data_IF_456164784706
#
_entry.id   IF_456164784706
#
_cell.length_a   1.000
_cell.length_b   1.000
_cell.length_c   1.000
_cell.angle_alpha   90.00
_cell.angle_beta   90.00
_cell.angle_gamma   90.00
#
_symmetry.space_group_name_H-M   'P 1'
#
loop_
_entity.id
_entity.type
_entity.pdbx_description
1 polymer ?
#
# COMPACT_ATOMS: atom_id res chain seq x y z
N UNK A 1 -12.63 9.87 2.82
CA UNK A 1 -13.05 10.95 1.68
C UNK A 1 -13.10 10.55 0.44
N UNK A 2 -13.76 11.49 -0.13
CA UNK A 2 -13.69 11.03 -1.86
C UNK A 2 -13.39 12.47 -2.66
N UNK A 3 -12.04 12.29 -3.88
CA UNK A 3 -11.82 13.39 -4.28
C UNK A 3 -12.94 14.03 -5.03
N UNK A 4 -12.91 14.97 -5.48
CA UNK A 4 -14.15 15.88 -6.81
C UNK A 4 -14.15 15.24 -7.90
N UNK A 5 -15.18 15.19 -8.68
CA UNK A 5 -15.75 14.34 -9.96
C UNK A 5 -14.33 14.78 -10.78
N UNK A 6 -13.91 15.83 -11.02
CA UNK A 6 -13.21 16.32 -11.83
C UNK A 6 -11.74 16.46 -11.79
N UNK A 7 -11.42 15.77 -10.66
CA UNK A 7 -10.16 14.60 -10.53
C UNK A 7 -10.04 13.58 -11.27
N UNK A 8 -11.76 12.58 -11.31
CA UNK A 8 -11.24 11.87 -12.33
C UNK A 8 -11.35 11.65 -13.83
N UNK A 9 -11.71 12.99 -14.12
CA UNK A 9 -11.72 13.28 -15.86
C UNK A 9 -9.99 14.13 -15.92
N UNK A 10 -9.62 14.71 -15.33
CA UNK A 10 -7.81 14.90 -15.65
C UNK A 10 -7.18 13.64 -15.47
N UNK A 11 -7.41 13.00 -14.07
CA UNK A 11 -6.59 11.97 -14.22
C UNK A 11 -6.68 10.80 -15.42
N UNK A 12 -7.98 10.86 -16.09
CA UNK A 12 -8.33 9.86 -17.36
C UNK A 12 -7.74 10.73 -18.62
N UNK A 13 -7.48 11.61 -18.54
CA UNK A 13 -6.72 12.95 -19.70
C UNK A 13 -5.47 12.33 -19.47
N UNK A 14 -4.75 12.41 -18.36
CA UNK A 14 -3.44 12.49 -18.14
C UNK A 14 -2.72 10.92 -17.84
N UNK A 15 -4.08 10.02 -17.94
CA UNK A 15 -3.18 8.57 -17.92
C UNK A 15 -2.64 8.02 -19.03
N UNK A 16 -2.60 8.22 -20.09
CA UNK A 16 -2.07 8.17 -21.27
C UNK A 16 -0.70 8.86 -21.68
N UNK A 17 -0.58 10.19 -21.72
CA UNK A 17 0.76 10.51 -21.89
C UNK A 17 1.82 10.48 -20.73
N UNK A 18 0.91 10.13 -19.50
CA UNK A 18 1.98 10.08 -18.32
C UNK A 18 2.32 8.56 -18.24
N UNK A 19 1.37 7.48 -18.13
CA UNK A 19 1.89 6.28 -18.91
C UNK A 19 3.11 6.21 -20.01
N UNK A 20 2.93 6.69 -21.12
CA UNK A 20 4.12 6.96 -22.11
C UNK A 20 5.19 7.81 -21.30
N UNK A 21 5.23 8.74 -21.20
CA UNK A 21 6.61 9.17 -20.51
C UNK A 21 7.26 8.29 -19.22
N UNK A 22 6.54 7.74 -18.54
CA UNK A 22 6.84 6.82 -17.58
C UNK A 22 7.82 5.54 -18.15
N UNK A 23 6.75 5.26 -19.36
CA UNK A 23 7.66 4.14 -19.88
C UNK A 23 8.87 4.12 -20.61
N UNK A 24 8.60 5.59 -21.16
CA UNK A 24 9.87 6.31 -22.27
C UNK A 24 11.50 6.15 -20.79
N UNK A 25 10.60 6.90 -19.58
CA UNK A 25 11.98 6.66 -18.55
C UNK A 25 12.66 5.66 -18.16
N UNK A 26 11.28 4.71 -17.87
CA UNK A 26 11.94 3.50 -17.03
C UNK A 26 12.36 2.27 -18.01
N UNK A 27 11.88 2.28 -19.28
CA UNK A 27 12.26 1.26 -20.58
C UNK A 27 13.27 1.68 -21.44
N UNK A 28 13.16 3.13 -21.67
CA UNK A 28 13.54 3.70 -22.62
C UNK A 28 15.03 4.62 -22.25
N UNK A 29 15.18 5.06 -20.97
CA UNK A 29 16.65 5.59 -20.31
C UNK A 29 16.21 7.17 -20.79
N UNK A 30 15.24 7.41 -20.84
CA UNK A 30 14.72 9.11 -21.57
C UNK A 30 14.65 9.97 -20.25
N UNK A 31 15.77 10.87 -20.48
CA UNK A 31 16.16 11.57 -19.95
C UNK A 31 15.25 12.97 -20.29
N UNK A 32 14.20 13.86 -18.78
CA UNK A 32 13.33 14.92 -19.63
C UNK A 32 14.59 16.04 -18.75
N UNK A 33 14.73 16.67 -20.09
CA UNK A 33 15.69 18.24 -19.80
C UNK A 33 15.65 19.26 -19.10
N UNK A 34 14.77 19.76 -18.47
CA UNK A 34 14.58 20.17 -17.45
C UNK A 34 14.72 19.34 -16.01
N UNK A 35 14.95 18.29 -15.79
CA UNK A 35 14.71 17.59 -15.02
C UNK A 35 16.43 17.09 -14.77
N UNK A 36 17.14 17.23 -15.83
CA UNK A 36 18.78 16.67 -15.59
C UNK A 36 19.44 18.09 -15.08
N UNK A 37 20.02 17.53 -13.83
CA UNK A 37 20.32 18.64 -13.35
C UNK A 37 22.09 18.45 -13.23
N UNK A 38 22.62 17.54 -13.93
CA UNK A 38 23.77 17.29 -14.47
C UNK A 38 24.84 18.79 -14.68
N UNK A 39 24.07 20.03 -15.22
CA UNK A 39 24.73 20.96 -15.12
C UNK A 39 25.27 22.01 -13.59
N UNK A 40 26.58 22.40 -13.43
CA UNK A 40 26.85 22.47 -12.30
C UNK A 40 26.34 24.40 -12.12
N UNK A 41 25.36 24.20 -11.90
CA UNK A 41 24.39 25.59 -11.42
C UNK A 41 25.17 25.81 -9.63
N UNK A 42 25.69 26.65 -9.54
CA UNK A 42 26.75 26.84 -8.20
C UNK A 42 25.95 26.13 -7.16
N UNK A 43 26.71 25.52 -6.19
CA UNK A 43 26.20 24.68 -5.05
C UNK A 43 25.00 25.63 -4.26
N UNK A 44 24.58 25.16 -3.88
CA UNK A 44 23.69 26.02 -3.07
C UNK A 44 22.20 24.92 -2.71
N UNK A 45 22.74 23.55 -1.69
CA UNK A 45 21.95 22.50 -1.56
C UNK A 45 22.34 22.15 -0.02
N UNK A 46 22.03 22.23 1.06
CA UNK A 46 22.82 21.18 1.86
C UNK A 46 22.76 20.03 2.19
N UNK A 47 21.57 19.60 1.42
CA UNK A 47 21.50 17.93 1.30
C UNK A 47 21.80 17.42 -0.18
N UNK A 48 21.87 18.22 -1.21
CA UNK A 48 22.28 17.75 -2.59
C UNK A 48 23.35 17.91 -3.49
N UNK A 49 24.22 17.25 -2.94
CA UNK A 49 25.81 17.33 -3.28
C UNK A 49 25.78 16.66 -5.06
N UNK A 50 25.15 15.48 -5.49
CA UNK A 50 25.06 15.34 -6.84
C UNK A 50 24.19 15.75 -7.87
N UNK A 51 24.79 15.60 -9.39
CA UNK A 51 24.51 15.41 -10.45
C UNK A 51 23.75 14.47 -10.49
N UNK A 52 22.26 14.92 -10.14
CA UNK A 52 21.14 13.59 -10.64
C UNK A 52 19.99 14.22 -11.48
N UNK A 53 19.69 12.95 -12.34
CA UNK A 53 18.47 13.08 -12.82
C UNK A 53 17.56 12.66 -12.39
N UNK A 54 16.59 13.41 -12.04
CA UNK A 54 14.97 13.31 -11.48
C UNK A 54 13.55 12.72 -12.44
N UNK A 55 14.13 12.49 -13.64
CA UNK A 55 13.19 11.75 -14.49
C UNK A 55 12.22 10.48 -13.91
N UNK A 56 12.82 9.46 -13.18
CA UNK A 56 12.39 8.49 -12.70
C UNK A 56 11.35 9.23 -11.45
N UNK A 57 11.78 9.67 -10.61
CA UNK A 57 10.95 10.54 -9.35
C UNK A 57 10.00 11.23 -10.37
N UNK A 58 9.85 11.73 -10.83
CA UNK A 58 9.19 12.69 -11.50
C UNK A 58 7.82 11.80 -12.08
N UNK A 59 8.12 10.82 -13.15
CA UNK A 59 7.61 10.26 -14.04
C UNK A 59 6.33 8.98 -12.81
N UNK A 60 7.16 8.40 -11.72
CA UNK A 60 6.42 7.17 -11.04
C UNK A 60 5.58 8.41 -10.27
N UNK A 61 5.76 9.57 -9.38
CA UNK A 61 5.24 10.32 -8.83
C UNK A 61 3.88 10.85 -9.45
N UNK A 62 3.83 11.19 -11.21
CA UNK A 62 3.06 11.59 -11.47
C UNK A 62 1.98 10.41 -12.22
N UNK A 63 2.20 9.52 -12.39
CA UNK A 63 1.99 8.30 -12.56
C UNK A 63 0.97 7.70 -10.90
N UNK A 64 1.81 7.40 -9.67
CA UNK A 64 0.90 7.28 -8.85
C UNK A 64 -0.31 8.23 -8.50
N UNK A 65 -0.19 9.42 -8.62
CA UNK A 65 -1.03 10.79 -8.82
C UNK A 65 -2.00 10.61 -9.61
N UNK A 66 -1.75 9.84 -10.92
CA UNK A 66 -2.68 10.19 -12.01
C UNK A 66 -3.68 9.22 -11.36
N UNK A 67 -3.18 7.81 -11.29
CA UNK A 67 -3.88 6.46 -10.89
C UNK A 67 -4.52 7.47 -9.13
N UNK A 68 -4.19 7.59 -8.51
CA UNK A 68 -4.59 7.75 -7.13
C UNK A 68 -6.06 8.85 -7.34
N UNK A 69 -5.87 9.87 -8.45
CA UNK A 69 -6.96 10.83 -8.61
C UNK A 69 -8.36 9.81 -9.52
N UNK A 70 -7.96 8.80 -10.53
CA UNK A 70 -8.39 7.67 -10.87
C UNK A 70 -9.64 6.81 -10.22
N UNK A 71 -8.48 6.37 -8.76
CA UNK A 71 -9.20 5.20 -7.70
C UNK A 71 -10.02 6.01 -6.88
N UNK A 72 -9.69 7.01 -6.55
CA UNK A 72 -9.92 7.95 -5.22
C UNK A 72 -11.07 8.75 -5.27
N UNK A 73 -11.61 9.00 -6.48
CA UNK A 73 -12.64 10.12 -7.21
C UNK A 73 -13.75 9.31 -7.11
N UNK A 74 -15.30 10.51 -6.85
CA UNK A 74 -16.44 10.37 -7.05
C UNK A 74 -16.90 10.18 -8.54
N UNK A 75 -18.01 9.29 -8.29
CA UNK A 75 -18.78 9.05 -9.50
C UNK A 75 -19.55 9.78 -9.76
N UNK A 76 -20.36 10.08 -11.28
CA UNK A 76 -21.36 11.24 -11.19
C UNK A 76 -22.66 10.97 -10.45
N UNK A 77 -22.97 9.54 -10.48
CA UNK A 77 -24.19 8.90 -10.08
C UNK A 77 -23.72 7.66 -9.17
N UNK A 78 -23.16 8.46 -7.47
CA UNK A 78 -22.41 7.27 -7.14
C UNK A 78 -24.13 7.14 -5.99
N UNK A 79 -24.33 5.89 -6.09
CA UNK A 79 -25.36 5.57 -4.57
C UNK A 79 -24.77 5.07 -3.77
N UNK A 80 -25.36 5.08 -2.51
CA UNK A 80 -25.21 4.27 -1.37
C UNK A 80 -24.45 2.90 -1.77
N UNK A 81 -25.18 2.19 -2.32
CA UNK A 81 -24.63 0.83 -2.69
C UNK A 81 -22.75 0.58 -3.43
N UNK A 82 -23.22 1.76 -4.15
CA UNK A 82 -21.77 1.65 -5.32
C UNK A 82 -20.82 2.12 -3.94
N UNK A 83 -21.04 3.08 -3.51
CA UNK A 83 -20.20 3.42 -2.58
C UNK A 83 -19.89 2.60 -1.68
N UNK A 84 -20.48 1.61 -1.01
CA UNK A 84 -19.77 0.30 -0.39
C UNK A 84 -19.22 -0.78 -0.92
N UNK A 85 -19.74 -0.74 -2.52
CA UNK A 85 -19.27 -1.77 -3.26
C UNK A 85 -17.69 -1.07 -3.43
N UNK A 86 -16.90 0.50 -3.43
CA UNK A 86 -15.89 0.94 -3.39
C UNK A 86 -15.22 0.64 -2.14
N UNK A 87 -16.06 0.66 -0.97
CA UNK A 87 -15.00 0.47 0.22
C UNK A 87 -14.53 -1.14 0.28
N UNK A 88 -15.63 -1.89 -0.02
CA UNK A 88 -15.29 -3.11 -0.08
C UNK A 88 -14.10 -3.36 -1.17
N UNK A 89 -14.35 -3.14 -2.38
CA UNK A 89 -12.96 -2.96 -3.26
C UNK A 89 -11.53 -2.44 -2.80
N UNK A 90 -11.79 -1.76 -2.45
CA UNK A 90 -10.22 -1.20 -1.60
C UNK A 90 -9.85 -2.01 -0.27
N UNK A 91 -10.89 -2.71 0.54
CA UNK A 91 -10.22 -3.56 1.69
C UNK A 91 -10.13 -4.69 0.90
N UNK A 92 -10.36 -5.43 -0.46
CA UNK A 92 -10.26 -7.03 -0.84
C UNK A 92 -8.62 -6.07 -1.57
N UNK A 93 -8.66 -4.98 -2.33
CA UNK A 93 -7.39 -4.35 -2.72
C UNK A 93 -6.01 -4.32 -1.77
N UNK A 94 -5.96 -3.90 -0.56
CA UNK A 94 -5.35 -4.14 0.14
C UNK A 94 -4.73 -5.30 0.72
N UNK A 95 -6.24 -6.08 1.04
CA UNK A 95 -5.67 -7.94 1.82
C UNK A 95 -4.93 -8.37 0.68
N UNK A 96 -5.18 -8.42 -0.37
CA UNK A 96 -4.97 -9.42 -1.69
C UNK A 96 -2.98 -8.61 -1.69
N UNK A 97 -2.80 -7.57 -1.10
CA UNK A 97 -1.57 -6.52 -1.78
C UNK A 97 -0.70 -7.20 -0.46
N UNK A 98 -1.40 -7.29 0.45
CA UNK A 98 -0.66 -7.29 1.62
C UNK A 98 -0.40 -9.51 2.02
N UNK A 99 -1.41 -9.45 1.60
CA UNK A 99 -1.35 -11.30 1.89
C UNK A 99 -0.39 -12.09 0.42
N UNK A 100 0.03 -11.33 -0.87
CA UNK A 100 0.36 -11.79 -1.64
C UNK A 100 2.08 -11.23 -1.48
N UNK A 101 2.13 -10.49 -0.55
CA UNK A 101 3.65 -9.69 -0.52
C UNK A 101 4.15 -10.34 0.97
N UNK A 102 3.07 -11.17 1.43
CA UNK A 102 3.33 -11.87 2.67
C UNK A 102 3.91 -13.24 1.86
N UNK A 103 3.41 -13.20 1.18
CA UNK A 103 3.48 -15.04 0.44
C UNK A 103 4.90 -14.72 -0.31
N UNK A 104 5.11 -13.73 -0.93
CA UNK A 104 6.19 -13.53 -1.95
C UNK A 104 7.52 -13.84 -1.28
N UNK A 105 7.34 -12.88 0.63
CA UNK A 105 8.71 -13.50 1.27
C UNK A 105 8.93 -14.71 1.56
N UNK A 106 8.03 -15.39 2.13
CA UNK A 106 8.50 -16.57 2.57
C UNK A 106 8.91 -17.50 1.15
N UNK A 107 8.45 -17.44 -0.04
CA UNK A 107 8.52 -18.07 -1.23
C UNK A 107 10.50 -17.47 -1.47
N UNK A 108 10.56 -16.28 -1.24
CA UNK A 108 12.24 -15.82 -1.65
C UNK A 108 13.04 -16.65 -0.63
N UNK A 109 12.62 -16.73 0.87
CA UNK A 109 13.56 -17.10 1.85
C UNK A 109 13.18 -18.39 1.80
N UNK A 110 12.47 -19.02 1.17
CA UNK A 110 12.57 -20.61 1.19
C UNK A 110 13.37 -21.28 0.10
N UNK A 111 13.41 -20.26 -1.00
CA UNK A 111 14.27 -20.78 -2.36
C UNK A 111 15.73 -20.54 -1.97
N UNK A 112 16.32 -19.64 -0.96
CA UNK A 112 17.69 -18.95 -0.39
C UNK A 112 17.75 -20.53 0.39
N UNK A 113 17.08 -20.66 1.17
CA UNK A 113 16.95 -21.75 2.36
C UNK A 113 17.53 -23.36 1.33
N UNK A 114 16.78 -23.38 0.87
CA UNK A 114 17.60 -24.21 -0.67
C UNK A 114 17.94 -24.27 -1.22
N UNK A 115 19.06 -23.52 -1.48
CA UNK A 115 20.08 -23.19 -2.19
C UNK A 115 19.92 -23.53 -3.86
N UNK A 116 18.60 -22.93 -3.98
CA UNK A 116 17.97 -23.84 -5.07
C UNK A 116 19.10 -23.37 -6.49
N UNK A 117 18.61 -24.12 -7.55
CA UNK A 117 19.25 -24.14 -8.93
C UNK A 117 19.31 -22.08 -9.17
N UNK A 118 20.45 -21.55 -9.48
CA UNK A 118 20.54 -20.36 -9.96
C UNK A 118 19.65 -19.58 -11.35
N UNK A 119 19.04 -20.70 -12.17
CA UNK A 119 17.74 -20.25 -13.21
C UNK A 119 16.60 -20.13 -12.39
N UNK A 120 16.25 -20.89 -11.34
CA UNK A 120 14.84 -20.27 -10.60
C UNK A 120 15.49 -19.25 -10.12
N UNK A 121 16.17 -19.31 -9.19
CA UNK A 121 16.45 -18.09 -7.93
C UNK A 121 16.81 -16.73 -9.08
N UNK A 122 17.37 -17.00 -10.08
CA UNK A 122 17.15 -15.97 -11.00
C UNK A 122 16.44 -15.31 -11.62
N UNK A 123 14.87 -15.98 -12.28
CA UNK A 123 13.80 -15.48 -12.61
C UNK A 123 12.77 -15.03 -11.57
N UNK A 124 13.10 -15.52 -10.67
CA UNK A 124 12.00 -15.23 -9.19
C UNK A 124 12.93 -13.65 -8.61
N UNK A 125 14.05 -13.67 -8.60
CA UNK A 125 14.84 -12.81 -7.97
C UNK A 125 14.53 -11.24 -9.14
N UNK A 126 13.88 -11.90 -10.57
CA UNK A 126 13.75 -10.64 -11.61
C UNK A 126 11.98 -10.31 -11.25
N UNK A 127 11.53 -11.35 -11.23
CA UNK A 127 10.15 -11.49 -10.82
C UNK A 127 9.64 -10.36 -9.36
N UNK A 128 10.67 -10.51 -8.32
CA UNK A 128 10.89 -10.16 -6.98
C UNK A 128 10.80 -8.66 -7.01
N UNK A 129 12.50 -8.88 -7.65
CA UNK A 129 12.54 -6.95 -7.97
C UNK A 129 11.53 -6.19 -8.62
N UNK A 130 10.38 -6.79 -9.50
CA UNK A 130 9.86 -5.86 -10.08
C UNK A 130 8.47 -6.00 -9.42
N UNK A 131 8.12 -7.17 -8.40
CA UNK A 131 7.33 -6.61 -7.34
C UNK A 131 7.52 -5.49 -6.30
N UNK A 132 8.97 -6.12 -5.70
CA UNK A 132 9.11 -4.98 -4.59
C UNK A 132 9.31 -3.30 -5.42
N UNK A 133 9.76 -3.15 -6.27
CA UNK A 133 9.78 -1.47 -7.08
C UNK A 133 8.60 -1.23 -7.68
N UNK A 134 7.67 -1.84 -7.88
CA UNK A 134 5.91 -1.12 -8.01
C UNK A 134 5.08 -2.34 -7.46
N UNK A 135 5.26 -2.21 -5.67
CA UNK A 135 4.37 -3.14 -5.10
C UNK A 135 3.30 -2.07 -4.70
N UNK A 136 3.59 -0.30 -5.03
CA UNK A 136 2.62 0.75 -4.74
C UNK A 136 1.50 0.69 -5.69
N UNK A 137 1.54 0.57 -6.59
CA UNK A 137 0.37 0.34 -7.76
C UNK A 137 -0.34 -0.73 -7.21
N UNK A 138 0.26 -2.30 -7.15
CA UNK A 138 -0.42 -3.48 -6.71
C UNK A 138 -2.07 -3.20 -6.18
N UNK A 139 -1.98 -2.28 -4.99
CA UNK A 139 -3.54 -2.08 -4.43
C UNK A 139 -4.24 -1.83 -5.75
N UNK A 140 -3.96 -0.63 -6.62
CA UNK A 140 -4.79 -0.03 -7.28
C UNK A 140 -5.20 -0.63 -8.66
N UNK A 141 -3.87 -1.68 -9.02
CA UNK A 141 -3.73 -2.68 -10.07
C UNK A 141 -5.23 -3.64 -9.55
N UNK A 142 -5.01 -4.22 -8.56
CA UNK A 142 -5.99 -4.77 -7.90
C UNK A 142 -7.47 -4.11 -8.11
N UNK A 143 -7.31 -3.08 -7.22
CA UNK A 143 -8.99 -2.25 -7.28
C UNK A 143 -9.54 -2.41 -8.16
N UNK A 144 -9.21 -1.95 -9.78
CA UNK A 144 -9.86 -2.30 -10.73
C UNK A 144 -10.98 -2.89 -10.71
N UNK A 145 -10.34 -4.01 -10.97
CA UNK A 145 -11.16 -5.69 -11.67
C UNK A 145 -12.37 -5.71 -10.74
N UNK A 146 -11.30 -5.68 -9.15
CA UNK A 146 -12.56 -6.05 -7.90
C UNK A 146 -13.69 -5.14 -8.06
N UNK A 147 -13.75 -4.02 -8.32
CA UNK A 147 -14.84 -2.11 -7.84
C UNK A 147 -15.43 -2.69 -9.61
N UNK A 148 -14.63 -3.04 -10.69
CA UNK A 148 -15.59 -3.17 -12.16
C UNK A 148 -16.33 -4.56 -11.35
N UNK A 149 -16.48 -5.88 -11.20
CA UNK A 149 -16.74 -6.91 -9.98
C UNK A 149 -18.30 -6.50 -9.37
N UNK A 150 -18.12 -5.74 -8.38
CA UNK A 150 -18.72 -5.24 -7.04
C UNK A 150 -19.81 -4.39 -7.92
N UNK A 151 -18.94 -3.79 -8.80
CA UNK A 151 -19.86 -2.55 -9.60
C UNK A 151 -21.34 -3.31 -10.03
N UNK A 152 -20.89 -3.96 -11.21
CA UNK A 152 -22.20 -4.99 -11.95
C UNK A 152 -23.10 -5.53 -10.69
N UNK A 153 -22.49 -6.39 -9.77
CA UNK A 153 -23.59 -6.83 -9.02
C UNK A 153 -24.40 -5.81 -8.40
N UNK A 154 -23.78 -4.64 -8.25
CA UNK A 154 -24.64 -3.48 -7.53
C UNK A 154 -25.51 -2.93 -8.62
N UNK A 155 -25.64 -3.17 -9.80
CA UNK A 155 -25.83 -2.71 -10.65
C UNK A 155 -27.57 -3.49 -11.01
N UNK A 156 -27.41 -4.84 -11.03
CA UNK A 156 -28.02 -5.59 -10.57
C UNK A 156 -28.93 -5.49 -9.16
N UNK A 157 -28.70 -4.62 -8.51
CA UNK A 157 -29.85 -4.77 -7.10
C UNK A 157 -28.98 -6.12 -6.29
N UNK A 158 -28.18 -6.93 -6.77
CA UNK A 158 -27.82 -8.10 -6.04
C UNK A 158 -27.10 -7.69 -4.65
N UNK A 159 -27.33 -8.60 -3.38
CA UNK A 159 -26.27 -7.97 -2.41
C UNK A 159 -24.49 -8.24 -2.49
N UNK A 160 -23.70 -7.68 -1.87
CA UNK A 160 -22.38 -7.71 -2.04
C UNK A 160 -22.11 -8.54 -1.25
N UNK A 161 -21.36 -9.67 -1.36
CA UNK A 161 -20.80 -10.78 -0.77
C UNK A 161 -19.91 -10.12 0.21
N UNK A 162 -20.51 -10.41 1.45
CA UNK A 162 -19.99 -10.29 2.70
C UNK A 162 -18.42 -10.72 2.27
N UNK A 163 -17.77 -9.75 2.84
CA UNK A 163 -16.24 -10.06 2.91
C UNK A 163 -15.50 -11.45 4.23
N UNK A 164 -15.26 -12.34 4.06
CA UNK A 164 -14.60 -13.25 4.75
C UNK A 164 -13.55 -12.81 5.59
N UNK A 165 -13.52 -12.61 6.89
CA UNK A 165 -12.97 -12.46 7.66
C UNK A 165 -12.41 -13.49 8.40
N UNK A 166 -11.12 -13.87 8.93
CA UNK A 166 -10.97 -14.86 9.74
C UNK A 166 -11.65 -15.13 10.86
N UNK A 167 -12.41 -15.67 10.97
CA UNK A 167 -13.67 -16.27 11.88
C UNK A 167 -13.14 -15.95 13.42
N UNK A 168 -12.40 -16.68 13.60
CA UNK A 168 -11.47 -16.75 14.75
C UNK A 168 -10.73 -15.93 15.28
N UNK A 169 -11.48 -15.17 16.32
CA UNK A 169 -10.98 -14.19 17.35
C UNK A 169 -9.24 -14.64 17.99
N UNK A 170 -8.97 -15.71 18.05
CA UNK A 170 -8.09 -15.67 18.80
C UNK A 170 -6.71 -15.65 17.65
N UNK A 171 -7.25 -15.87 16.81
CA UNK A 171 -6.04 -15.43 14.79
C UNK A 171 -5.63 -13.93 15.43
N UNK A 172 -6.76 -13.21 15.66
CA UNK A 172 -7.09 -11.62 15.71
C UNK A 172 -5.74 -11.43 16.99
N UNK A 173 -5.83 -12.12 17.93
CA UNK A 173 -4.90 -11.42 19.73
C UNK A 173 -3.77 -12.56 19.36
N UNK A 174 -3.55 -13.67 18.38
CA UNK A 174 -2.46 -14.18 17.77
C UNK A 174 -1.41 -12.98 17.17
N UNK A 175 -2.23 -12.48 15.82
CA UNK A 175 -2.07 -11.79 14.86
C UNK A 175 -0.98 -10.34 15.94
N UNK A 176 -1.95 -10.12 17.14
CA UNK A 176 -1.56 -8.76 18.04
C UNK A 176 0.04 -8.94 18.23
N UNK A 177 -0.11 -9.94 19.10
CA UNK A 177 1.38 -10.31 19.63
C UNK A 177 2.08 -10.85 18.92
N UNK A 178 1.79 -11.96 17.78
CA UNK A 178 3.22 -11.70 16.57
C UNK A 178 3.60 -10.50 16.25
N UNK A 179 2.96 -9.23 15.85
CA UNK A 179 3.32 -8.51 15.17
C UNK A 179 3.99 -7.73 16.15
N UNK A 180 3.68 -7.14 17.62
CA UNK A 180 4.55 -6.53 18.66
C UNK A 180 5.68 -7.30 18.70
N UNK A 181 5.92 -8.65 18.89
CA UNK A 181 6.68 -9.72 18.83
C UNK A 181 8.06 -9.42 17.80
N UNK A 182 7.55 -8.92 16.37
CA UNK A 182 8.43 -9.30 15.31
C UNK A 182 8.48 -7.62 14.88
N UNK A 183 7.53 -6.82 15.83
CA UNK A 183 8.59 -5.04 16.15
C UNK A 183 9.55 -5.22 17.08
N UNK A 184 9.37 -5.27 18.27
CA UNK A 184 10.39 -5.54 19.02
C UNK A 184 11.72 -6.48 18.89
N UNK A 185 11.65 -7.22 18.11
CA UNK A 185 12.91 -8.08 17.69
C UNK A 185 13.18 -7.09 16.47
N UNK A 186 12.42 -6.76 15.82
CA UNK A 186 12.87 -6.00 14.45
C UNK A 186 13.92 -4.52 15.22
N UNK A 187 13.22 -4.30 16.19
CA UNK A 187 13.56 -2.90 17.21
C UNK A 187 15.40 -3.26 17.51
N UNK A 188 15.61 -4.25 18.32
CA UNK A 188 16.53 -4.81 19.00
C UNK A 188 17.51 -4.98 18.01
N UNK A 189 17.10 -5.80 17.14
CA UNK A 189 17.99 -5.94 15.64
C UNK A 189 18.61 -5.11 15.05
N UNK A 190 17.64 -3.85 14.75
CA UNK A 190 18.42 -2.72 14.63
C UNK A 190 19.60 -2.04 15.06
N UNK A 191 19.17 -1.97 16.36
CA UNK A 191 19.54 -1.48 17.16
C UNK A 191 20.91 -1.98 17.95
N UNK A 192 21.03 -3.25 17.71
CA UNK A 192 22.41 -3.55 18.31
C UNK A 192 23.37 -4.74 16.90
N UNK A 193 22.52 -4.99 16.23
CA UNK A 193 22.86 -5.50 15.14
C UNK A 193 22.63 -5.56 13.25
N UNK A 194 22.81 -3.87 13.64
CA UNK A 194 22.77 -3.28 12.05
C UNK A 194 24.14 -3.61 11.06
N UNK A 195 25.14 -4.32 12.15
CA UNK A 195 25.69 -4.53 10.22
C UNK A 195 25.86 -5.91 10.01
N UNK A 196 24.95 -6.69 10.15
CA UNK A 196 24.79 -8.15 10.06
C UNK A 196 23.37 -8.58 8.83
N UNK A 197 23.61 -8.87 7.74
CA UNK A 197 22.96 -9.24 6.91
C UNK A 197 21.57 -10.21 6.71
N UNK A 198 21.26 -10.81 7.88
CA UNK A 198 20.45 -11.87 8.32
C UNK A 198 19.25 -11.35 8.63
N UNK A 199 18.76 -10.05 8.81
CA UNK A 199 18.16 -9.18 9.38
C UNK A 199 16.47 -9.69 8.44
N UNK A 200 16.80 -10.36 7.00
CA UNK A 200 15.38 -10.40 6.07
C UNK A 200 14.77 -11.71 6.65
N UNK A 201 15.56 -12.50 6.62
CA UNK A 201 14.67 -13.55 7.36
C UNK A 201 13.59 -13.35 8.67
N UNK A 202 14.08 -12.60 9.77
CA UNK A 202 13.23 -12.35 11.12
C UNK A 202 12.22 -11.40 9.91
N UNK A 203 12.12 -11.04 9.49
CA UNK A 203 11.07 -9.54 9.01
C UNK A 203 9.94 -10.42 7.97
N UNK A 204 10.06 -11.41 7.46
CA UNK A 204 9.87 -12.15 6.33
C UNK A 204 8.27 -12.27 6.68
N UNK A 205 7.95 -12.77 8.09
CA UNK A 205 6.65 -13.28 8.71
C UNK A 205 6.23 -12.27 9.12
N UNK A 206 6.64 -11.15 9.74
CA UNK A 206 6.30 -9.61 9.70
C UNK A 206 5.00 -8.80 9.15
N UNK A 207 4.91 -8.88 7.94
CA UNK A 207 4.22 -8.44 6.68
C UNK A 207 2.29 -9.39 6.93
N UNK A 208 2.89 -10.89 7.13
CA UNK A 208 1.85 -11.69 7.55
C UNK A 208 0.97 -11.49 9.14
N UNK A 209 1.90 -11.46 9.86
CA UNK A 209 1.82 -11.47 11.14
C UNK A 209 1.01 -10.19 11.55
N UNK A 210 1.19 -9.02 10.67
CA UNK A 210 0.60 -7.77 10.92
C UNK A 210 -1.25 -8.11 9.79
N UNK A 211 -1.06 -8.77 8.68
CA UNK A 211 -2.60 -9.21 8.05
C UNK A 211 -3.21 -10.13 8.82
N UNK A 212 -2.77 -10.84 9.41
CA UNK A 212 -3.18 -11.41 10.07
C UNK A 212 -4.39 -11.32 11.30
N UNK A 213 -3.84 -9.63 11.85
CA UNK A 213 -4.37 -9.34 12.54
C UNK A 213 -5.36 -8.37 11.76
N UNK A 214 -4.97 -7.72 11.01
CA UNK A 214 -6.15 -6.96 10.16
C UNK A 214 -7.30 -7.61 9.58
N UNK A 215 -6.63 -8.97 9.25
CA UNK A 215 -7.84 -9.72 8.57
C UNK A 215 -8.71 -10.61 9.18
N UNK A 216 -8.45 -10.95 10.71
CA UNK A 216 -9.08 -11.26 12.07
C UNK A 216 -10.42 -10.80 11.96
N UNK A 217 -11.65 -11.22 12.15
CA UNK A 217 -12.77 -10.77 12.90
C UNK A 217 -12.46 -10.00 14.42
N UNK A 218 -12.67 -9.10 14.40
CA UNK A 218 -12.96 -8.63 16.37
C UNK A 218 -13.78 -9.59 16.87
N UNK A 219 -13.54 -10.10 18.05
CA UNK A 219 -14.61 -10.50 19.39
C UNK A 219 -16.11 -10.07 19.43
N UNK A 220 -15.99 -8.65 19.11
CA UNK A 220 -17.17 -8.09 19.04
C UNK A 220 -17.70 -6.97 17.81
N UNK A 221 -17.49 -7.47 16.64
CA UNK A 221 -17.32 -6.67 15.41
C UNK A 221 -18.53 -6.63 15.24
N UNK A 222 -19.74 -5.40 15.17
CA UNK A 222 -20.61 -5.25 14.94
C UNK A 222 -21.01 -4.18 13.30
N UNK A 223 -21.84 -4.11 12.80
CA UNK A 223 -21.75 -3.83 11.08
C UNK A 223 -21.20 -2.60 10.78
N UNK A 224 -21.25 -1.70 12.22
CA UNK A 224 -20.63 -0.34 12.22
C UNK A 224 -19.09 -0.71 12.02
N UNK A 225 -18.71 -1.19 12.82
CA UNK A 225 -17.27 -1.55 13.42
C UNK A 225 -16.64 -1.99 11.96
N UNK A 226 -17.48 -2.64 11.60
CA UNK A 226 -17.34 -3.49 10.27
C UNK A 226 -16.81 -2.57 8.71
N UNK A 227 -18.03 -1.72 8.79
CA UNK A 227 -17.99 -0.34 8.07
C UNK A 227 -16.87 0.85 8.22
N UNK A 228 -16.34 0.85 9.70
CA UNK A 228 -15.57 1.62 9.68
C UNK A 228 -14.31 1.29 9.34
N UNK A 229 -13.73 -0.16 9.39
CA UNK A 229 -12.86 -0.47 8.74
C UNK A 229 -12.32 -0.72 7.48
N UNK A 230 -13.65 -0.99 6.59
CA UNK A 230 -13.51 -0.58 5.25
C UNK A 230 -13.32 1.07 4.95
N UNK A 231 -13.22 1.81 5.42
CA UNK A 231 -13.29 3.21 5.55
C UNK A 231 -11.78 3.60 6.23
N UNK A 232 -11.47 2.64 6.92
CA UNK A 232 -9.83 2.90 7.42
C UNK A 232 -8.57 1.88 5.97
N UNK A 233 -9.49 1.09 5.71
CA UNK A 233 -8.51 0.86 4.75
C UNK A 233 -8.71 1.29 3.60
N UNK A 234 -9.53 2.13 2.59
CA UNK A 234 -9.21 3.43 2.29
C UNK A 234 -8.96 4.67 2.19
N UNK A 235 -8.74 5.10 3.33
CA UNK A 235 -8.32 5.87 4.26
C UNK A 235 -6.68 5.79 4.32
N UNK A 236 -5.93 4.58 4.69
CA UNK A 236 -4.84 4.05 4.97
C UNK A 236 -4.37 4.14 3.47
N UNK A 237 -4.62 3.74 2.64
CA UNK A 237 -3.74 3.39 1.33
C UNK A 237 -3.81 4.71 0.70
N UNK A 238 -4.73 5.75 0.88
CA UNK A 238 -4.84 7.37 0.30
C UNK A 238 -3.36 7.99 1.19
N UNK A 239 -3.12 7.76 2.67
CA UNK A 239 -2.51 8.11 3.38
C UNK A 239 -1.15 7.53 3.16
N UNK A 240 -1.37 6.18 2.43
CA UNK A 240 0.11 5.51 2.28
C UNK A 240 0.51 6.00 0.88
N UNK A 241 -0.26 6.22 -0.13
CA UNK A 241 0.32 6.85 -1.31
C UNK A 241 0.96 8.32 -1.35
N UNK A 242 0.20 9.28 -0.46
CA UNK A 242 1.21 10.52 0.02
C UNK A 242 2.43 10.18 0.11
N UNK A 243 2.62 9.97 1.51
CA UNK A 243 3.77 9.56 2.58
C UNK A 243 4.55 8.46 1.32
N UNK A 244 4.60 7.66 0.40
CA UNK A 244 4.96 7.28 -0.35
C UNK A 244 6.08 8.47 -1.20
N UNK A 245 4.96 9.37 -2.17
CA UNK A 245 5.59 10.07 -2.74
C UNK A 245 6.50 11.15 -2.10
N UNK A 246 6.41 11.98 -0.37
CA UNK A 246 7.24 12.46 0.01
C UNK A 246 8.27 12.00 0.21
N UNK A 247 8.28 10.50 0.74
CA UNK A 247 9.29 10.02 1.29
C UNK A 247 10.41 9.57 -0.46
N UNK A 248 9.33 9.12 -1.05
CA UNK A 248 10.77 8.98 -2.34
C UNK A 248 10.79 10.14 -2.83
N UNK A 249 10.66 11.39 -2.53
CA UNK A 249 11.44 12.49 -3.04
C UNK A 249 12.33 12.95 -1.54
N UNK A 250 12.10 12.84 -0.60
CA UNK A 250 12.58 13.00 0.51
C UNK A 250 14.08 12.32 1.02
N UNK A 251 14.07 11.00 0.35
CA UNK A 251 15.24 9.31 0.83
C UNK A 251 15.94 9.08 -0.16
N UNK A 252 15.86 10.12 -1.26
CA UNK A 252 16.75 9.67 -2.77
C UNK A 252 18.02 8.62 -2.68
N UNK A 253 18.19 7.87 -3.14
CA UNK A 253 19.05 6.87 -3.30
C UNK A 253 18.92 5.40 -3.61
N UNK A 254 20.08 4.26 -3.36
CA UNK A 254 20.00 2.96 -3.15
C UNK A 254 19.45 2.25 -2.36
N UNK A 255 18.95 3.19 -0.86
CA UNK A 255 18.15 2.07 -0.34
C UNK A 255 16.56 2.56 -0.43
N UNK A 256 16.36 3.25 -1.96
CA UNK A 256 15.04 3.34 -2.34
C UNK A 256 14.64 2.11 -2.44
N UNK A 257 15.12 1.05 -2.79
CA UNK A 257 14.45 -0.08 -2.71
C UNK A 257 13.74 -0.81 -1.51
N UNK A 258 14.46 -0.60 -0.66
CA UNK A 258 14.20 -1.13 0.91
C UNK A 258 13.17 -0.30 1.31
N UNK A 259 12.84 1.01 1.30
CA UNK A 259 12.68 2.29 1.52
C UNK A 259 10.50 1.57 0.64
N UNK A 260 10.56 1.42 -0.42
CA UNK A 260 9.67 0.65 -1.46
C UNK A 260 9.44 -0.43 -0.70
N UNK A 261 10.14 -1.60 -0.73
CA UNK A 261 9.77 -3.03 -0.18
C UNK A 261 8.99 -2.65 1.49
N UNK A 262 9.62 -2.26 2.26
CA UNK A 262 8.81 -1.57 3.50
C UNK A 262 7.27 -0.75 2.78
N UNK A 263 7.35 -0.08 2.09
CA UNK A 263 6.21 0.53 1.79
C UNK A 263 4.92 -0.64 2.24
N UNK A 264 4.17 -1.56 1.88
CA UNK A 264 3.11 -2.65 2.04
C UNK A 264 3.13 -2.87 3.64
N UNK A 265 4.19 -2.62 4.03
CA UNK A 265 3.95 -2.87 5.35
C UNK A 265 3.96 -1.48 6.43
N UNK A 266 4.46 -0.74 5.64
CA UNK A 266 3.94 1.09 6.13
C UNK A 266 2.49 0.81 6.18
N UNK A 267 1.26 0.57 4.59
CA UNK A 267 0.48 0.57 4.33
C UNK A 267 -0.49 -0.12 5.84
N UNK A 268 -0.17 -1.30 5.81
CA UNK A 268 -0.28 -1.88 7.13
C UNK A 268 -1.07 -1.22 8.13
N UNK A 269 0.82 -0.39 9.15
CA UNK A 269 0.54 0.09 10.00
C UNK A 269 0.06 0.95 10.34
N UNK A 270 0.31 1.66 8.45
CA UNK A 270 -0.98 3.69 8.73
C UNK A 270 -2.70 2.68 9.06
N UNK A 271 -2.93 1.82 8.79
CA UNK A 271 -4.15 1.24 8.33
C UNK A 271 -4.27 0.89 10.15
N UNK A 272 -3.64 0.21 10.79
CA UNK A 272 -3.75 0.16 12.38
C UNK A 272 -3.92 1.36 13.12
N UNK A 273 -3.06 2.14 12.82
CA UNK A 273 -3.24 3.97 13.12
C UNK A 273 -4.56 4.28 13.03
N UNK A 274 -5.07 3.81 11.83
CA UNK A 274 -6.30 4.51 11.18
C UNK A 274 -7.60 3.81 11.83
N UNK A 275 -7.34 2.73 11.83
CA UNK A 275 -8.59 1.97 12.62
C UNK A 275 -8.74 2.44 13.36
N UNK A 276 -7.50 2.09 14.61
CA UNK A 276 -7.67 2.26 15.79
C UNK A 276 -8.06 4.16 16.41
N UNK A 277 -8.04 4.93 15.57
CA UNK A 277 -8.22 6.03 15.60
C UNK A 277 -9.54 6.59 15.30
N UNK A 278 -9.91 5.56 14.76
CA UNK A 278 -11.78 5.95 13.95
C UNK A 278 -12.26 5.43 14.97
N UNK A 279 -11.80 4.26 15.26
CA UNK A 279 -12.55 3.21 16.17
C UNK A 279 -12.72 4.39 18.00
N UNK A 280 -11.60 4.81 18.20
CA UNK A 280 -11.34 5.64 19.45
C UNK A 280 -12.45 6.58 19.41
N UNK A 281 -12.50 7.33 18.20
CA UNK A 281 -13.44 8.68 17.80
C UNK A 281 -15.04 8.12 17.58
N UNK A 282 -15.70 7.53 17.60
CA UNK A 282 -17.15 7.00 17.03
C UNK A 282 -16.97 6.57 18.71
N UNK A 283 -16.16 5.94 19.55
CA UNK A 283 -16.81 5.10 21.01
C UNK A 283 -17.11 6.65 21.95
N UNK A 284 -16.35 8.00 21.76
CA UNK A 284 -16.10 8.67 22.65
C UNK A 284 -17.04 9.77 21.87
N UNK A 285 -17.70 9.85 20.90
CA UNK A 285 -19.19 10.67 20.00
C UNK A 285 -20.15 9.91 20.26
N UNK A 286 -20.51 9.11 20.73
CA UNK A 286 -21.79 9.09 21.31
C UNK A 286 -22.30 9.45 22.64
N UNK A 287 -23.04 11.05 22.74
CA UNK A 287 -23.37 11.28 24.02
C UNK A 287 -23.74 10.18 24.85
N UNK A 288 -23.71 9.60 26.10
CA UNK A 288 -24.08 8.60 26.85
C UNK A 288 -25.68 9.63 27.29
N UNK A 289 -26.40 9.11 26.12
CA UNK A 289 -28.00 9.06 26.53
C UNK A 289 -28.09 8.50 28.00
N UNK A 290 -28.41 9.43 29.34
CA UNK A 290 -28.23 8.41 30.30
C UNK A 290 -29.95 7.73 30.21
N UNK A 291 -29.73 6.64 30.60
CA UNK A 291 -30.75 5.41 30.46
C UNK A 291 -31.19 5.74 32.04
N UNK A 292 -32.49 6.82 31.82
CA UNK A 292 -33.24 6.96 33.03
C UNK A 292 -34.11 6.02 33.06
#
# INVERSE_FOLDING_TARGET
>A
MLLPRICKLIGRILLFPVSFVCFCVQFGHFVIPFLDFHKQAGEAGIFLSRTYDFSDEASVTLLVAVLVLIAFSKRKNETALTTTARLHAFYWAAVITWLSTGLYFIIINFFELIDAPSRWLDFFFQISNLFVAYNVFIPIIIFFPIFGYFRRRALKGLPLKQLYLLPYPYLNLAGKYATIIFMGIGMVTGLFFASNNNYHVLLTFFPLAIALWLCSKEPNETPELFKLRLQAAQLSLFIHYIAFVLVYWLVYGWDYADALGSSVVASQLIFLVVFYWMRYKATNGVPQTDTV
#
